data_IF_268594824509
#
_entry.id   IF_268594824509
#
_cell.length_a   1.000
_cell.length_b   1.000
_cell.length_c   1.000
_cell.angle_alpha   90.00
_cell.angle_beta   90.00
_cell.angle_gamma   90.00
#
_symmetry.space_group_name_H-M   'P 1'
#
loop_
_entity.id
_entity.type
_entity.pdbx_description
1 polymer ?
#
# COMPACT_ATOMS: atom_id res chain seq x y z
N UNK A 1 23.66 7.07 -11.85
CA UNK A 1 23.49 6.88 -10.32
C UNK A 1 22.46 7.93 -10.21
N UNK A 2 21.97 8.74 -11.39
CA UNK A 2 20.90 9.62 -11.29
C UNK A 2 18.95 9.11 -10.77
N UNK A 3 18.96 8.19 -12.03
CA UNK A 3 18.14 7.62 -11.94
C UNK A 3 17.61 6.57 -10.89
N UNK A 4 18.25 6.03 -10.26
CA UNK A 4 17.61 5.38 -9.00
C UNK A 4 17.06 6.19 -7.44
N UNK A 5 17.40 7.56 -8.05
CA UNK A 5 17.00 8.14 -6.99
C UNK A 5 15.59 8.45 -7.29
N UNK A 6 14.96 7.99 -8.62
CA UNK A 6 13.82 8.29 -8.87
C UNK A 6 12.76 7.05 -8.11
N UNK A 7 13.50 5.94 -7.41
CA UNK A 7 12.90 4.54 -7.02
C UNK A 7 11.95 5.46 -5.77
N UNK A 8 12.78 6.79 -4.73
CA UNK A 8 11.49 7.16 -3.65
C UNK A 8 10.63 7.55 -4.44
N UNK A 9 10.84 8.35 -5.39
CA UNK A 9 9.40 9.16 -5.97
C UNK A 9 8.72 7.92 -6.85
N UNK A 10 8.64 6.84 -7.26
CA UNK A 10 7.89 5.75 -7.79
C UNK A 10 6.87 5.29 -6.60
N UNK A 11 7.91 4.81 -5.24
CA UNK A 11 7.80 4.62 -4.01
C UNK A 11 6.39 5.62 -3.24
N UNK A 12 7.08 6.80 -3.39
CA UNK A 12 5.73 7.65 -2.87
C UNK A 12 4.47 7.79 -3.50
N UNK A 13 4.66 7.97 -5.26
CA UNK A 13 3.54 7.74 -5.88
C UNK A 13 2.54 6.08 -6.19
N UNK A 14 3.54 5.21 -5.71
CA UNK A 14 2.46 3.74 -5.33
C UNK A 14 1.66 4.06 -3.61
N UNK A 15 2.70 4.69 -2.59
CA UNK A 15 1.76 4.58 -1.43
C UNK A 15 0.88 5.62 -1.62
N UNK A 16 0.74 6.90 -2.26
CA UNK A 16 0.17 7.74 -2.22
C UNK A 16 -1.35 7.24 -3.03
N UNK A 17 -1.10 6.70 -4.19
CA UNK A 17 -2.06 5.84 -4.33
C UNK A 17 -2.91 4.79 -3.54
N UNK A 18 -2.10 4.05 -3.35
CA UNK A 18 -2.83 3.01 -2.14
C UNK A 18 -3.57 3.23 -1.05
N UNK A 19 -2.76 4.79 -0.09
CA UNK A 19 -3.49 5.39 0.82
C UNK A 19 -5.19 5.94 0.05
N UNK A 20 -4.95 6.09 -1.25
CA UNK A 20 -6.50 7.12 -1.68
C UNK A 20 -8.10 6.21 -1.56
N UNK A 21 -8.67 7.32 -1.23
CA UNK A 21 -10.38 6.48 -1.30
C UNK A 21 -10.63 6.08 -2.59
N UNK A 22 -9.65 6.11 -3.61
CA UNK A 22 -9.96 5.62 -5.22
C UNK A 22 -9.33 4.58 -5.00
N UNK A 23 -8.85 3.62 -3.93
CA UNK A 23 -8.41 1.93 -3.98
C UNK A 23 -9.57 1.67 -4.05
N UNK A 24 -9.92 0.74 -4.60
CA UNK A 24 -11.37 0.10 -4.92
C UNK A 24 -10.79 -1.53 -4.56
N UNK A 25 -11.55 -1.89 -3.43
CA UNK A 25 -11.89 -3.89 -4.33
C UNK A 25 -13.47 -3.54 -3.81
N UNK A 26 -14.01 -4.20 -4.90
CA UNK A 26 -15.44 -4.87 -4.95
C UNK A 26 -16.58 -3.38 -4.48
N UNK A 27 -16.38 -2.22 -4.31
CA UNK A 27 -16.95 -0.87 -4.46
C UNK A 27 -16.76 -0.67 -2.88
N UNK A 28 -15.49 -1.20 -2.14
CA UNK A 28 -15.43 -1.02 -1.17
C UNK A 28 -13.70 0.09 -1.17
N UNK A 29 -13.30 0.74 0.22
CA UNK A 29 -11.96 1.26 -0.04
C UNK A 29 -11.12 0.11 0.30
N UNK A 30 -10.39 -0.36 -0.05
CA UNK A 30 -9.02 -1.82 -0.02
C UNK A 30 -8.14 -1.39 1.45
N UNK A 31 -8.06 -0.19 1.94
CA UNK A 31 -7.55 -0.62 3.09
C UNK A 31 -8.65 -0.94 3.86
N UNK A 32 -9.56 -0.54 4.10
CA UNK A 32 -10.59 -1.03 4.96
C UNK A 32 -10.56 -2.57 5.13
N UNK A 33 -10.92 -3.18 3.88
CA UNK A 33 -11.40 -4.29 3.24
C UNK A 33 -9.82 -5.34 4.28
N UNK A 34 -8.48 -4.51 4.10
CA UNK A 34 -7.33 -5.18 4.58
C UNK A 34 -7.37 -5.50 6.00
N UNK A 35 -7.94 -3.99 6.61
CA UNK A 35 -7.96 -4.39 7.79
C UNK A 35 -9.09 -4.97 8.48
N UNK A 36 -9.81 -5.38 8.12
CA UNK A 36 -11.01 -6.68 8.13
C UNK A 36 -10.41 -7.85 7.85
N UNK A 37 -9.67 -8.08 7.01
CA UNK A 37 -8.90 -9.25 6.78
C UNK A 37 -8.10 -9.41 8.03
N UNK A 38 -6.97 -8.45 8.22
CA UNK A 38 -6.26 -9.27 9.60
C UNK A 38 -6.45 -8.93 10.90
N UNK A 39 -7.59 -8.18 11.51
CA UNK A 39 -8.23 -7.96 12.27
C UNK A 39 -8.15 -9.02 13.43
N UNK A 40 -7.92 -10.28 12.44
CA UNK A 40 -7.97 -11.35 13.86
C UNK A 40 -6.61 -11.36 13.80
N UNK A 41 -5.78 -11.30 13.45
CA UNK A 41 -4.17 -11.68 13.78
C UNK A 41 -3.69 -10.58 14.81
N UNK A 42 -2.54 -11.20 15.48
CA UNK A 42 -2.38 -10.36 16.50
C UNK A 42 -1.18 -9.06 15.79
N UNK A 43 -0.74 -9.55 14.73
CA UNK A 43 -0.11 -8.51 13.88
C UNK A 43 -0.38 -7.42 12.83
N UNK A 44 -1.79 -7.61 12.65
CA UNK A 44 -2.21 -7.19 11.87
C UNK A 44 -1.79 -5.91 10.92
N UNK A 45 -0.53 -6.83 10.45
CA UNK A 45 0.08 -6.42 9.12
C UNK A 45 -0.19 -7.74 7.71
N UNK A 46 -0.43 -6.38 7.09
CA UNK A 46 -0.23 -7.00 5.17
C UNK A 46 1.08 -6.55 4.60
N UNK A 47 1.57 -7.48 3.77
CA UNK A 47 3.03 -7.15 3.08
C UNK A 47 2.05 -7.66 1.40
N UNK A 48 2.45 -6.56 0.25
CA UNK A 48 2.01 -6.51 -0.86
C UNK A 48 3.38 -6.69 -1.53
N UNK A 49 3.53 -8.00 -2.28
CA UNK A 49 4.91 -7.81 -3.08
C UNK A 49 4.21 -7.44 -4.89
N UNK A 50 4.88 -6.64 -5.03
CA UNK A 50 4.81 -5.76 -6.32
C UNK A 50 5.55 -6.48 -7.37
N UNK A 51 6.93 -7.26 -7.25
CA UNK A 51 7.25 -7.94 -8.13
C UNK A 51 6.58 -9.62 -8.30
N UNK A 52 6.45 -10.47 -7.30
CA UNK A 52 5.61 -10.93 -7.47
C UNK A 52 3.60 -11.41 -8.05
N UNK A 53 3.53 -10.05 -7.36
CA UNK A 53 2.09 -9.94 -7.59
C UNK A 53 1.50 -10.62 -6.07
N UNK A 54 1.78 -11.00 -4.76
CA UNK A 54 1.70 -11.75 -4.24
C UNK A 54 1.06 -11.22 -3.00
N UNK A 55 0.38 -11.37 -1.83
CA UNK A 55 -0.13 -10.73 -0.73
C UNK A 55 0.32 -11.55 0.43
N UNK A 56 0.52 -11.12 1.70
CA UNK A 56 0.73 -11.97 3.06
C UNK A 56 0.06 -11.23 3.60
N UNK A 57 -0.76 -11.82 4.56
CA UNK A 57 -1.30 -13.24 4.72
C UNK A 57 -1.79 -13.50 3.23
N UNK A 58 -1.81 -14.45 2.55
CA UNK A 58 -2.46 -14.72 1.07
C UNK A 58 -4.15 -14.71 1.70
N UNK A 59 -4.97 -13.97 0.41
CA UNK A 59 -6.00 -14.13 0.30
C UNK A 59 -7.12 -13.76 -1.27
N UNK A 60 -7.56 -14.65 -1.61
CA UNK A 60 -7.89 -14.42 -3.14
C UNK A 60 -8.76 -13.08 -3.41
N UNK A 61 -9.16 -12.74 -2.75
CA UNK A 61 -10.16 -11.29 -3.11
C UNK A 61 -9.18 -10.22 -3.68
N UNK A 62 -7.88 -10.12 -2.94
CA UNK A 62 -7.24 -9.14 -3.06
C UNK A 62 -6.57 -9.34 -4.44
N UNK A 63 -6.29 -10.30 -5.45
CA UNK A 63 -5.77 -10.62 -6.42
C UNK A 63 -5.79 -9.36 -7.35
N UNK A 64 -7.05 -8.53 -7.74
CA UNK A 64 -6.86 -7.62 -8.38
C UNK A 64 -6.45 -6.16 -8.37
N UNK A 65 -6.39 -5.79 -7.13
CA UNK A 65 -5.24 -4.87 -6.32
C UNK A 65 -3.69 -5.44 -6.42
N UNK A 66 -3.50 -6.46 -5.94
CA UNK A 66 -2.20 -6.78 -5.96
C UNK A 66 -1.64 -6.91 -7.33
N UNK A 67 -2.41 -7.68 -8.33
CA UNK A 67 -1.96 -7.31 -10.36
C UNK A 67 -1.88 -5.71 -10.58
N UNK A 68 -2.95 -4.77 -10.01
CA UNK A 68 -3.02 -3.57 -10.13
C UNK A 68 -2.15 -2.58 -9.73
N UNK A 69 -1.22 -2.99 -8.26
CA UNK A 69 -0.22 -1.86 -8.23
C UNK A 69 1.28 -2.60 -8.67
N UNK A 70 1.34 -3.82 -9.09
CA UNK A 70 2.24 -4.57 -9.67
C UNK A 70 2.26 -3.67 -11.43
N UNK A 71 1.72 -3.58 -12.35
CA UNK A 71 1.19 -3.12 -13.24
C UNK A 71 1.38 -1.82 -13.41
N UNK A 72 1.01 -0.85 -12.07
CA UNK A 72 1.56 0.54 -11.40
C UNK A 72 2.59 1.07 -11.48
N UNK A 73 3.31 0.09 -10.68
CA UNK A 73 4.91 -0.26 -10.52
C UNK A 73 5.77 0.15 -11.73
N UNK A 74 5.75 -1.47 -12.74
CA UNK A 74 6.14 -1.59 -13.69
C UNK A 74 6.42 -0.01 -14.64
N UNK A 75 4.74 0.34 -14.95
CA UNK A 75 4.31 1.35 -15.79
C UNK A 75 5.32 2.55 -14.72
N UNK A 76 5.81 2.75 -13.82
CA UNK A 76 6.16 4.14 -13.26
C UNK A 76 7.90 3.40 -13.00
N UNK A 77 8.01 2.86 -13.72
CA UNK A 77 9.21 2.27 -13.90
C UNK A 77 9.67 2.67 -14.89
N UNK A 78 8.74 1.80 -16.17
CA UNK A 78 8.92 2.24 -17.28
C UNK A 78 8.86 3.50 -17.51
N UNK A 79 8.15 5.08 -17.30
CA UNK A 79 8.16 6.28 -17.45
C UNK A 79 9.33 6.68 -17.41
N UNK A 80 10.05 6.08 -15.35
CA UNK A 80 11.32 6.73 -15.70
C UNK A 80 12.50 6.14 -16.51
N UNK A 81 12.32 5.27 -17.11
CA UNK A 81 12.88 4.47 -17.94
C UNK A 81 14.18 3.44 -16.94
N UNK A 82 13.95 3.20 -15.48
CA UNK A 82 14.61 2.30 -14.97
C UNK A 82 13.82 0.87 -15.30
N UNK A 83 15.03 0.24 -15.78
CA UNK A 83 15.21 -1.25 -16.09
C UNK A 83 14.51 -1.94 -14.90
N UNK A 84 13.87 -3.29 -15.08
CA UNK A 84 13.10 -4.16 -14.20
C UNK A 84 14.52 -5.06 -13.36
N UNK A 85 15.55 -4.82 -13.93
CA UNK A 85 16.50 -5.83 -13.14
C UNK A 85 17.25 -5.15 -12.37
N UNK A 86 17.15 -3.44 -11.87
CA UNK A 86 17.89 -2.91 -11.47
C UNK A 86 16.72 -3.11 -9.89
N UNK A 87 15.83 -3.34 -9.95
CA UNK A 87 15.00 -3.70 -8.57
C UNK A 87 15.09 -5.39 -7.97
N UNK A 88 15.46 -5.27 -6.79
CA UNK A 88 15.91 -6.48 -6.27
C UNK A 88 14.45 -7.09 -5.58
N UNK A 89 13.98 -6.16 -4.97
CA UNK A 89 12.47 -6.15 -4.13
C UNK A 89 11.60 -5.18 -4.21
N UNK A 90 10.68 -4.72 -4.25
CA UNK A 90 9.31 -4.14 -3.70
C UNK A 90 8.47 -4.52 -2.91
N UNK A 91 7.65 -3.53 -2.15
CA UNK A 91 6.63 -4.25 -0.92
C UNK A 91 6.39 -3.02 -0.67
N UNK A 92 4.86 -2.97 -0.65
CA UNK A 92 3.94 -2.60 0.06
C UNK A 92 3.63 -2.67 1.66
N UNK A 93 3.40 -2.28 2.60
CA UNK A 93 3.56 -2.78 3.71
C UNK A 93 2.66 -2.05 4.48
N UNK A 94 1.80 -2.65 4.95
CA UNK A 94 0.09 -1.75 6.21
C UNK A 94 0.47 -2.31 7.01
N UNK A 95 -0.07 -1.75 8.13
CA UNK A 95 0.60 -1.84 9.56
C UNK A 95 -0.70 -1.01 10.36
N UNK A 96 -1.95 -2.15 10.79
CA UNK A 96 -3.46 -1.63 11.48
C UNK A 96 -2.90 -1.48 12.74
N UNK A 97 -4.01 -0.54 13.52
CA UNK A 97 -3.70 -0.33 14.87
C UNK A 97 -2.52 0.14 15.44
N UNK A 98 -1.28 1.19 14.52
CA UNK A 98 -0.46 1.87 14.76
C UNK A 98 -0.53 2.15 16.39
N UNK A 99 0.88 2.81 16.66
CA UNK A 99 0.76 3.48 17.86
C UNK A 99 0.17 5.16 16.85
N UNK A 100 -0.24 6.00 18.25
CA UNK A 100 -1.15 7.20 17.54
C UNK A 100 0.20 8.15 17.71
N UNK A 101 0.71 8.53 16.46
CA UNK A 101 1.42 9.91 16.60
C UNK A 101 1.25 10.71 15.95
N UNK A 102 0.68 12.09 17.03
CA UNK A 102 -0.32 13.60 16.31
C UNK A 102 0.01 13.94 15.31
N UNK A 103 1.56 13.87 14.79
CA UNK A 103 2.10 14.45 13.60
C UNK A 103 1.46 13.89 12.07
N UNK A 104 1.79 12.70 12.76
CA UNK A 104 1.00 11.67 11.42
C UNK A 104 -0.37 11.24 11.28
N UNK A 105 -1.40 11.46 12.83
CA UNK A 105 -2.82 10.51 12.90
C UNK A 105 -4.10 11.90 13.41
N UNK A 106 -3.22 13.40 13.16
CA UNK A 106 -3.74 14.34 13.27
C UNK A 106 -5.52 14.15 13.08
N UNK A 107 -6.35 14.87 14.44
CA UNK A 107 -7.60 15.05 14.13
C UNK A 107 -8.85 15.70 12.60
N UNK A 108 -8.27 15.76 11.70
CA UNK A 108 -8.32 15.78 10.18
C UNK A 108 -8.72 14.44 9.04
N UNK A 109 -7.55 13.57 9.85
CA UNK A 109 -7.41 12.46 9.25
C UNK A 109 -8.60 12.02 8.98
N UNK A 110 -9.06 10.44 8.02
CA UNK A 110 -9.85 9.63 8.19
C UNK A 110 -10.80 9.04 9.56
N UNK A 111 -11.52 8.71 9.86
CA UNK A 111 -12.24 8.02 11.08
C UNK A 111 -11.56 6.69 11.08
N UNK A 112 -11.32 6.47 12.39
CA UNK A 112 -10.70 4.94 12.79
C UNK A 112 -9.51 5.09 13.30
N UNK A 113 -8.82 3.93 13.31
CA UNK A 113 -7.29 3.32 14.33
C UNK A 113 -6.57 4.00 13.16
N UNK A 114 -5.20 4.20 13.76
CA UNK A 114 -4.06 4.58 12.90
C UNK A 114 -3.87 3.80 11.85
N UNK A 115 -3.35 3.71 10.69
CA UNK A 115 -2.95 2.98 10.40
C UNK A 115 -1.51 3.62 9.47
N UNK A 116 -0.33 2.71 9.66
CA UNK A 116 0.82 2.89 8.97
C UNK A 116 1.38 2.68 7.44
N UNK A 117 1.43 3.08 6.37
CA UNK A 117 1.90 2.66 4.98
C UNK A 117 2.88 2.68 4.61
N UNK A 118 3.82 1.83 4.01
CA UNK A 118 4.92 1.94 3.33
C UNK A 118 5.05 1.08 2.37
N UNK A 119 5.82 1.91 1.48
CA UNK A 119 6.28 1.57 -0.15
C UNK A 119 8.11 0.99 0.16
N UNK A 120 8.17 0.12 0.42
CA UNK A 120 9.79 0.14 -0.12
C UNK A 120 10.40 -0.71 -1.28
N UNK A 121 11.34 -0.30 -2.04
CA UNK A 121 11.86 -0.34 -3.22
C UNK A 121 13.53 -0.71 -2.86
N UNK A 122 13.96 -1.96 -2.85
CA UNK A 122 15.38 -2.47 -2.70
C UNK A 122 15.97 -2.40 -4.38
N UNK A 123 17.13 -1.49 -4.28
CA UNK A 123 17.55 -1.77 -5.58
C UNK A 123 18.65 -3.25 -5.95
N UNK A 124 19.26 -3.23 -7.08
CA UNK A 124 20.15 -3.91 -7.23
C UNK A 124 21.55 -3.89 -6.65
N UNK A 125 21.80 -3.19 -6.16
CA UNK A 125 22.64 -2.81 -5.27
C UNK A 125 22.60 -2.65 -3.41
N UNK A 126 21.18 -3.32 -3.34
CA UNK A 126 20.68 -3.48 -1.52
C UNK A 126 20.35 -1.94 -1.13
N UNK A 127 20.67 -0.92 -1.98
CA UNK A 127 19.79 0.05 -1.33
C UNK A 127 18.52 0.24 -1.79
N UNK A 128 17.83 0.88 0.07
CA UNK A 128 17.00 0.71 -0.02
C UNK A 128 16.02 2.33 -0.70
N UNK A 129 15.09 2.45 -1.00
CA UNK A 129 14.16 3.25 -1.12
C UNK A 129 12.84 3.62 -0.62
N UNK A 130 12.49 4.31 0.02
CA UNK A 130 11.38 4.34 1.33
C UNK A 130 10.31 5.57 1.21
N UNK A 131 8.83 5.28 0.90
CA UNK A 131 7.89 6.17 1.05
C UNK A 131 7.03 6.01 1.86
N UNK A 132 6.58 6.44 2.76
CA UNK A 132 5.30 6.47 3.71
C UNK A 132 3.95 7.36 3.40
N UNK A 133 3.22 6.77 4.13
CA UNK A 133 1.94 7.48 4.47
C UNK A 133 1.54 7.19 5.73
N UNK A 134 0.36 7.70 5.81
CA UNK A 134 -0.34 7.55 7.24
C UNK A 134 -1.81 7.96 6.39
N UNK A 135 -2.81 7.14 7.50
CA UNK A 135 -4.57 6.88 7.48
C UNK A 135 -4.76 6.88 8.84
N UNK A 136 -6.22 6.92 9.10
CA UNK A 136 -7.18 5.90 9.98
C UNK A 136 -7.84 5.32 9.15
N UNK A 137 -8.30 4.12 9.63
CA UNK A 137 -8.96 3.10 9.24
C UNK A 137 -9.99 2.66 10.09
N UNK A 138 -11.24 2.15 10.14
CA UNK A 138 -11.88 0.99 10.36
C UNK A 138 -11.68 -0.03 9.64
N UNK A 139 -12.05 -1.13 10.51
CA UNK A 139 -12.22 -3.01 9.74
C UNK A 139 -13.85 -1.95 8.97
N UNK A 140 -13.95 -2.52 7.25
CA UNK A 140 -14.88 -2.45 6.44
C UNK A 140 -15.81 -3.30 7.38
N UNK A 141 -17.18 -2.45 7.27
CA UNK A 141 -18.70 -2.86 7.48
C UNK A 141 -19.33 -2.25 6.36
N UNK A 142 -19.76 -3.03 5.34
CA UNK A 142 -20.89 -2.89 4.67
C UNK A 142 -22.33 -1.91 5.07
N UNK A 143 -22.36 -1.45 6.36
CA UNK A 143 -23.78 -1.51 7.20
C UNK A 143 -23.43 0.18 7.14
N UNK A 144 -21.96 0.49 7.56
CA UNK A 144 -21.59 1.35 7.94
C UNK A 144 -21.13 2.62 7.10
N UNK A 145 -20.87 1.95 5.47
CA UNK A 145 -19.91 2.20 4.39
C UNK A 145 -21.78 2.43 3.31
N UNK A 146 -21.01 2.69 2.36
CA UNK A 146 -21.44 3.34 0.60
C UNK A 146 -20.47 2.59 0.06
N UNK A 147 -21.22 1.29 -0.52
CA UNK A 147 -20.15 1.32 -2.02
C UNK A 147 -20.36 2.79 -2.96
N UNK A 148 -19.43 1.97 -3.87
CA UNK A 148 -19.10 2.79 -5.12
C UNK A 148 -19.54 2.07 -6.17
N UNK A 149 -20.38 2.95 -7.04
CA UNK A 149 -20.97 2.25 -8.31
C UNK A 149 -20.17 1.73 -8.94
N UNK A 150 -20.58 0.83 -9.58
CA UNK A 150 -19.84 -0.34 -10.68
C UNK A 150 -20.06 0.54 -12.19
#
# INVERSE_FOLDING_TARGET
MGRRRELVSIASGIIGSFRSRNNDVDGYWGIGKLYLFVDHLQSKCVSIDLCSQQIEPYYPDFGLMTKRYSKMFERLLTIHSIPFEWVNSAYIYVEFEADYEERHHHWRSALGNPCNLVCEVIDDKGKSHVARAYTNCFPHDAKRESQSSK
#
